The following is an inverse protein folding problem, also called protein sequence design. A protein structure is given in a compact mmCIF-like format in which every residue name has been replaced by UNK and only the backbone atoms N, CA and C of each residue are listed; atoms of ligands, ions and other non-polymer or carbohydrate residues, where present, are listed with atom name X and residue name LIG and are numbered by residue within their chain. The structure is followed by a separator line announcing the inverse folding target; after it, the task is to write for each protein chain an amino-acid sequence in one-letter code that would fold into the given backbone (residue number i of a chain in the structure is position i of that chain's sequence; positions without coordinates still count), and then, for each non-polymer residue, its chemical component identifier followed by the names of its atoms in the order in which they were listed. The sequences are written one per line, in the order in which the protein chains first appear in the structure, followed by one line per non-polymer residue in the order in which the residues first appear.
data_IF_422468753944
#
_entry.id   IF_422468753944
#
_cell.length_a   1.000
_cell.length_b   1.000
_cell.length_c   1.000
_cell.angle_alpha   90.00
_cell.angle_beta   90.00
_cell.angle_gamma   90.00
#
_symmetry.space_group_name_H-M   'P 1'
#
loop_
_entity.id
_entity.type
_entity.pdbx_description
1 polymer ?
#
# COMPACT_ATOMS: atom_id res chain seq x y z
N UNK A 1 7.76 -25.11 -5.23
CA UNK A 1 7.27 -24.34 -6.07
C UNK A 1 8.61 -23.01 -5.73
N UNK A 2 9.19 -22.40 -7.16
CA UNK A 2 9.88 -21.93 -7.37
C UNK A 2 9.73 -20.46 -5.97
N UNK A 3 10.64 -19.69 -5.97
CA UNK A 3 10.59 -18.38 -4.94
C UNK A 3 9.78 -17.22 -6.04
N UNK A 4 9.88 -17.34 -7.20
CA UNK A 4 9.49 -16.44 -8.50
C UNK A 4 7.83 -16.67 -8.39
N UNK A 5 7.58 -18.39 -8.30
CA UNK A 5 6.43 -18.47 -8.60
C UNK A 5 5.30 -18.05 -7.50
N UNK A 6 5.79 -17.52 -6.12
CA UNK A 6 5.03 -17.17 -4.71
C UNK A 6 4.84 -15.44 -4.84
N UNK A 7 5.99 -15.35 -5.33
CA UNK A 7 5.87 -13.68 -6.29
C UNK A 7 4.85 -13.19 -6.96
N UNK A 8 4.77 -14.14 -8.08
CA UNK A 8 3.57 -14.19 -9.05
C UNK A 8 2.36 -14.31 -8.51
N UNK A 9 2.34 -15.22 -7.48
CA UNK A 9 1.04 -15.75 -7.47
C UNK A 9 0.66 -14.63 -5.87
N UNK A 10 1.64 -13.83 -5.54
CA UNK A 10 0.91 -12.58 -4.42
C UNK A 10 0.59 -11.40 -5.45
N UNK A 11 1.48 -11.11 -6.21
CA UNK A 11 0.65 -9.73 -7.35
C UNK A 11 -0.74 -10.35 -8.05
N UNK A 12 -0.69 -11.35 -8.17
CA UNK A 12 -2.11 -11.60 -8.59
C UNK A 12 -3.18 -11.92 -7.75
N UNK A 13 -3.05 -12.47 -6.66
CA UNK A 13 -4.07 -12.49 -5.61
C UNK A 13 -4.44 -10.34 -4.90
N UNK A 14 -2.65 -10.11 -4.80
CA UNK A 14 -3.41 -8.50 -4.80
C UNK A 14 -4.11 -8.07 -5.60
N UNK A 15 -3.86 -7.88 -6.92
CA UNK A 15 -4.59 -7.32 -8.12
C UNK A 15 -5.58 -7.51 -8.32
N UNK A 16 -6.34 -9.07 -8.56
CA UNK A 16 -7.06 -9.73 -8.50
C UNK A 16 -8.13 -10.05 -7.51
N UNK A 17 -7.21 -10.66 -6.41
CA UNK A 17 -8.53 -10.48 -4.95
C UNK A 17 -8.47 -9.62 -4.47
N UNK A 18 -7.68 -8.22 -3.78
CA UNK A 18 -7.84 -7.31 -3.06
C UNK A 18 -8.32 -6.29 -4.08
N UNK A 19 -7.86 -6.04 -5.15
CA UNK A 19 -8.56 -5.41 -6.17
C UNK A 19 -10.01 -5.55 -6.72
N UNK A 20 -10.50 -7.18 -6.96
CA UNK A 20 -11.80 -7.19 -7.37
C UNK A 20 -12.59 -7.27 -5.94
N UNK A 21 -12.09 -7.26 -4.66
CA UNK A 21 -12.83 -7.57 -3.46
C UNK A 21 -13.31 -5.52 -3.58
N UNK A 22 -12.31 -4.79 -3.94
CA UNK A 22 -12.50 -3.97 -3.97
C UNK A 22 -13.66 -3.10 -4.67
N UNK A 23 -13.70 -3.12 -5.81
CA UNK A 23 -14.13 -3.23 -6.87
C UNK A 23 -15.50 -4.21 -6.60
N UNK A 24 -16.09 -4.65 -6.41
CA UNK A 24 -17.24 -5.51 -6.01
C UNK A 24 -17.84 -4.45 -4.84
N UNK A 25 -17.17 -4.22 -3.78
CA UNK A 25 -17.51 -3.27 -2.44
C UNK A 25 -17.82 -2.29 -3.18
N UNK A 26 -17.66 -1.32 -4.13
CA UNK A 26 -17.43 0.09 -4.70
C UNK A 26 -18.65 -0.38 -5.39
N UNK A 27 -18.86 -1.41 -6.23
CA UNK A 27 -19.97 -0.86 -7.04
C UNK A 27 -21.88 -1.63 -6.32
N UNK A 28 -21.31 -2.55 -5.30
CA UNK A 28 -22.72 -3.29 -4.49
C UNK A 28 -23.04 -2.20 -3.57
N UNK A 29 -22.03 -1.17 -3.26
CA UNK A 29 -22.09 -0.13 -1.53
C UNK A 29 -22.51 0.90 -2.25
N UNK A 30 -21.11 1.34 -2.75
CA UNK A 30 -20.85 3.03 -2.84
C UNK A 30 -21.39 3.85 -4.17
N UNK A 31 -22.21 2.73 -5.00
CA UNK A 31 -22.55 3.01 -6.68
C UNK A 31 -21.72 3.95 -7.58
N UNK A 32 -20.23 3.52 -6.72
CA UNK A 32 -19.71 4.37 -7.33
C UNK A 32 -18.99 3.28 -8.88
N UNK A 33 -18.94 3.50 -10.04
CA UNK A 33 -18.54 2.79 -11.17
C UNK A 33 -16.82 3.06 -11.31
N UNK A 34 -16.08 2.17 -11.74
CA UNK A 34 -15.12 1.83 -11.97
C UNK A 34 -14.50 3.32 -12.91
N UNK A 35 -15.02 3.70 -13.54
CA UNK A 35 -14.76 5.40 -14.68
C UNK A 35 -14.13 6.29 -13.86
N UNK A 36 -15.45 6.29 -12.70
CA UNK A 36 -15.76 7.44 -11.32
C UNK A 36 -14.57 7.61 -9.95
N UNK A 37 -13.95 6.51 -9.94
CA UNK A 37 -12.82 6.22 -9.04
C UNK A 37 -11.70 6.71 -9.80
N UNK A 38 -11.17 6.69 -11.17
CA UNK A 38 -10.38 6.95 -11.67
C UNK A 38 -10.42 8.61 -12.36
N UNK A 39 -12.01 8.68 -13.03
CA UNK A 39 -12.07 9.96 -13.49
C UNK A 39 -12.53 10.47 -11.71
N UNK A 40 -11.75 11.26 -11.14
CA UNK A 40 -12.29 12.07 -10.29
C UNK A 40 -12.62 13.20 -10.68
N UNK A 41 -13.87 13.38 -10.17
CA UNK A 41 -14.61 14.52 -10.78
C UNK A 41 -13.85 16.32 -10.13
N UNK A 42 -13.15 16.45 -9.69
CA UNK A 42 -11.79 17.59 -8.97
C UNK A 42 -10.90 17.10 -10.40
N UNK A 43 -10.10 16.22 -9.95
CA UNK A 43 -8.49 16.44 -10.72
C UNK A 43 -8.79 15.05 -12.25
N UNK A 44 -8.18 15.37 -13.28
CA UNK A 44 -7.31 14.56 -14.31
C UNK A 44 -6.55 13.77 -13.37
N UNK A 45 -6.77 12.30 -14.00
CA UNK A 45 -5.93 11.92 -14.11
C UNK A 45 -4.50 11.49 -13.77
N UNK A 46 -3.80 12.50 -14.72
CA UNK A 46 -2.45 12.48 -14.87
C UNK A 46 -2.10 13.47 -13.42
N UNK A 47 -2.66 14.20 -13.29
CA UNK A 47 -2.38 15.26 -12.02
C UNK A 47 -2.77 14.19 -10.57
N UNK A 48 -3.66 13.58 -10.65
CA UNK A 48 -3.47 12.24 -9.11
C UNK A 48 -2.39 11.23 -9.18
N UNK A 49 -1.61 11.12 -10.54
CA UNK A 49 -0.91 10.07 -10.83
C UNK A 49 0.67 10.82 -10.23
N UNK A 50 0.48 12.24 -10.60
CA UNK A 50 1.90 12.70 -10.51
C UNK A 50 1.96 13.51 -9.28
N UNK A 51 0.94 13.41 -7.96
CA UNK A 51 0.60 13.50 -6.96
C UNK A 51 1.07 12.49 -5.63
N UNK A 52 0.25 11.41 -6.47
CA UNK A 52 0.39 10.53 -5.90
C UNK A 52 1.99 9.84 -6.13
N UNK A 53 2.74 9.86 -7.34
CA UNK A 53 4.44 9.48 -7.10
C UNK A 53 4.88 10.56 -6.24
N UNK A 54 4.75 12.06 -6.19
CA UNK A 54 5.57 12.89 -5.69
C UNK A 54 5.07 12.38 -4.06
N UNK A 55 4.32 12.09 -3.92
CA UNK A 55 3.83 11.40 -2.23
C UNK A 55 4.63 10.29 -2.25
N UNK A 56 3.94 9.06 -2.71
CA UNK A 56 5.29 8.15 -2.54
C UNK A 56 6.66 7.85 -2.69
N UNK A 57 7.17 8.78 -3.26
CA UNK A 57 9.08 8.80 -3.24
C UNK A 57 9.27 10.03 -2.20
N UNK A 58 8.49 10.99 -1.04
CA UNK A 58 8.90 11.49 -0.57
C UNK A 58 8.43 10.52 0.72
N UNK A 59 7.54 9.90 0.72
CA UNK A 59 7.18 8.46 2.06
C UNK A 59 8.11 7.95 1.95
N UNK A 60 8.61 6.76 0.63
CA UNK A 60 9.80 6.51 0.59
C UNK A 60 11.24 6.83 1.02
N UNK A 61 11.51 8.30 0.78
CA UNK A 61 12.74 9.10 1.35
C UNK A 61 13.18 8.81 2.76
N UNK A 62 11.36 9.69 3.19
CA UNK A 62 11.27 9.63 4.86
C UNK A 62 11.54 7.65 5.48
N UNK A 63 11.00 6.67 5.10
CA UNK A 63 11.09 5.65 5.32
C UNK A 63 12.44 4.41 4.99
N UNK A 64 13.20 5.65 4.48
CA UNK A 64 14.44 4.91 3.86
C UNK A 64 15.64 5.76 4.99
N UNK A 65 15.16 7.08 5.22
CA UNK A 65 15.74 7.44 6.14
C UNK A 65 15.83 7.18 7.55
N UNK A 66 14.45 6.53 7.86
CA UNK A 66 14.19 6.09 9.44
C UNK A 66 15.05 4.76 9.16
N UNK A 67 14.45 3.79 8.27
CA UNK A 67 15.44 2.68 8.46
C UNK A 67 16.93 2.75 8.62
N UNK A 68 17.46 3.66 8.35
CA UNK A 68 19.19 3.71 8.82
C UNK A 68 19.37 3.75 9.57
N UNK A 69 18.51 4.52 11.10
CA UNK A 69 18.49 4.56 12.34
C UNK A 69 19.08 3.20 12.80
N UNK A 70 20.15 3.14 13.70
CA UNK A 70 20.75 2.12 14.77
C UNK A 70 19.51 1.14 15.17
N UNK A 71 18.86 1.45 15.67
CA UNK A 71 17.28 0.92 16.16
C UNK A 71 16.40 0.14 15.12
N UNK A 72 16.38 0.74 14.06
CA UNK A 72 15.51 0.19 13.07
C UNK A 72 16.46 -0.68 12.08
N UNK A 73 17.71 -0.65 12.16
CA UNK A 73 18.69 -1.91 11.56
C UNK A 73 18.14 -2.68 11.33
N UNK A 74 17.47 -3.61 12.28
CA UNK A 74 16.50 -5.16 12.10
C UNK A 74 15.64 -4.84 11.31
N UNK A 75 14.67 -4.12 11.39
CA UNK A 75 13.85 -3.90 10.77
C UNK A 75 14.26 -3.99 9.22
N UNK A 76 15.29 -3.21 8.49
CA UNK A 76 15.68 -2.99 7.62
C UNK A 76 16.28 -4.28 6.85
N UNK A 77 17.04 -4.75 7.88
CA UNK A 77 17.51 -5.97 8.13
C UNK A 77 16.59 -7.25 7.46
N UNK A 78 15.31 -7.27 7.63
CA UNK A 78 14.62 -8.39 7.50
C UNK A 78 13.70 -8.23 6.00
N UNK A 79 13.61 -6.66 5.51
CA UNK A 79 13.45 -6.50 4.35
C UNK A 79 14.12 -6.76 3.35
N UNK A 80 15.77 -6.86 3.32
CA UNK A 80 16.74 -7.25 2.59
C UNK A 80 16.62 -8.67 2.09
N UNK A 81 16.66 -9.49 3.56
CA UNK A 81 16.53 -10.71 3.73
C UNK A 81 16.08 -11.69 2.61
N UNK A 82 14.30 -10.89 2.45
CA UNK A 82 12.98 -11.41 1.96
C UNK A 82 13.49 -10.80 0.46
N UNK A 83 13.72 -9.78 0.15
CA UNK A 83 14.06 -9.63 -1.45
C UNK A 83 15.09 -10.51 -1.98
N UNK A 84 16.38 -11.18 -1.24
CA UNK A 84 17.36 -11.84 -1.52
C UNK A 84 16.61 -13.58 -1.24
N UNK A 85 16.01 -13.83 -0.15
CA UNK A 85 15.20 -15.18 -0.52
C UNK A 85 14.48 -15.46 -1.55
N UNK A 86 13.79 -14.62 -2.45
CA UNK A 86 12.43 -14.76 -2.99
C UNK A 86 13.10 -14.79 -4.80
N UNK A 87 14.54 -14.06 -4.45
CA UNK A 87 15.54 -13.39 -5.32
C UNK A 87 14.54 -12.49 -6.71
N UNK A 88 13.70 -11.87 -6.18
CA UNK A 88 13.35 -10.66 -6.94
C UNK A 88 14.02 -9.50 -7.65
N UNK A 89 13.95 -10.37 -9.16
CA UNK A 89 14.26 -8.95 -10.13
C UNK A 89 13.47 -7.92 -10.42
N UNK A 90 13.93 -7.37 -11.29
CA UNK A 90 13.14 -5.44 -11.55
C UNK A 90 12.14 -5.95 -12.05
N UNK A 91 11.72 -6.83 -13.13
CA UNK A 91 10.07 -7.25 -13.47
C UNK A 91 9.23 -7.51 -12.17
N UNK A 92 9.60 -8.24 -11.44
CA UNK A 92 9.11 -8.80 -10.59
C UNK A 92 8.76 -7.44 -9.52
N UNK A 93 10.02 -6.41 -9.44
CA UNK A 93 9.91 -5.32 -8.47
C UNK A 93 8.60 -3.94 -9.64
N UNK A 94 8.50 -4.29 -10.46
CA UNK A 94 7.80 -3.42 -11.25
C UNK A 94 6.13 -4.04 -10.93
N UNK A 95 6.30 -5.38 -11.03
CA UNK A 95 5.24 -6.40 -10.93
C UNK A 95 4.40 -6.39 -9.74
N UNK A 96 4.97 -6.81 -8.91
CA UNK A 96 4.29 -6.62 -7.66
C UNK A 96 4.12 -4.94 -6.87
N UNK A 97 4.56 -3.96 -7.22
CA UNK A 97 4.49 -2.62 -7.33
C UNK A 97 3.65 -2.65 -7.87
N UNK A 98 3.05 -2.69 -9.04
CA UNK A 98 1.75 -1.82 -9.62
C UNK A 98 0.56 -2.65 -9.02
N UNK A 99 0.72 -4.26 -9.08
CA UNK A 99 0.24 -5.29 -8.19
C UNK A 99 -0.86 -4.37 -7.00
N UNK A 100 0.67 -3.89 -6.06
CA UNK A 100 0.07 -3.78 -4.80
C UNK A 100 -0.50 -2.40 -5.10
N UNK A 101 0.07 -1.50 -5.37
CA UNK A 101 -0.72 -0.27 -5.45
C UNK A 101 -1.92 -0.28 -5.99
N UNK A 102 -2.46 -0.68 -7.15
CA UNK A 102 -3.83 -1.06 -7.55
C UNK A 102 -4.81 -1.59 -6.86
N UNK A 103 -4.52 -3.09 -6.27
CA UNK A 103 -5.24 -3.66 -5.41
C UNK A 103 -5.64 -3.10 -4.51
N UNK A 104 -4.50 -2.96 -3.61
CA UNK A 104 -4.75 -2.21 -2.62
C UNK A 104 -5.54 -0.95 -2.45
N UNK A 105 -5.59 0.09 -3.40
CA UNK A 105 -5.84 1.40 -3.61
C UNK A 105 -7.42 0.80 -3.49
N UNK A 106 -7.50 0.34 -4.74
CA UNK A 106 -9.07 -0.29 -5.18
C UNK A 106 -9.97 -0.68 -3.59
N UNK A 107 -9.17 -1.76 -2.85
CA UNK A 107 -9.96 -1.88 -1.78
C UNK A 107 -9.24 -1.27 -0.46
N UNK A 108 -8.64 -0.66 0.08
CA UNK A 108 -8.60 0.49 1.01
C UNK A 108 -9.55 1.54 1.24
N UNK A 109 -8.89 2.38 -0.33
CA UNK A 109 -9.52 3.91 -0.93
C UNK A 109 -10.99 3.75 -1.22
N UNK A 110 -11.22 3.19 -2.02
CA UNK A 110 -12.53 2.25 -3.11
C UNK A 110 -13.52 1.92 -2.16
N UNK A 111 -13.15 1.00 -1.31
CA UNK A 111 -14.04 0.01 -0.98
C UNK A 111 -14.07 -0.06 0.78
N UNK A 112 -12.99 0.05 1.60
CA UNK A 112 -13.20 0.50 3.09
C UNK A 112 -12.91 2.04 3.44
N UNK A 113 -12.56 2.72 2.83
CA UNK A 113 -12.39 3.80 3.56
C UNK A 113 -13.76 4.71 4.05
N UNK A 114 -14.80 4.56 2.66
CA UNK A 114 -15.82 5.51 2.57
C UNK A 114 -16.86 5.00 3.86
N UNK A 115 -16.28 3.86 4.67
CA UNK A 115 -17.48 3.29 5.40
C UNK A 115 -16.81 3.96 6.75
N UNK A 116 -15.20 3.70 7.03
CA UNK A 116 -14.35 3.80 8.62
C UNK A 116 -14.02 4.94 8.48
N UNK A 117 -13.54 5.92 7.40
CA UNK A 117 -12.85 6.77 7.27
C UNK A 117 -11.28 7.04 6.95
N UNK A 118 -10.70 8.19 7.28
CA UNK A 118 -9.47 8.13 6.44
C UNK A 118 -8.50 7.39 7.69
N UNK A 119 -8.44 7.74 9.00
CA UNK A 119 -7.79 7.48 10.22
C UNK A 119 -7.79 5.88 10.76
N UNK A 120 -9.07 5.28 10.69
CA UNK A 120 -9.28 3.68 11.26
C UNK A 120 -8.87 2.89 10.04
N UNK A 121 -9.12 3.46 8.33
CA UNK A 121 -8.55 2.54 7.46
C UNK A 121 -7.04 2.54 7.38
N UNK A 122 -6.32 3.74 7.17
CA UNK A 122 -4.62 3.56 7.68
C UNK A 122 -4.61 2.90 8.67
N UNK A 123 -5.03 2.91 10.52
CA UNK A 123 -4.69 2.22 10.95
C UNK A 123 -4.65 0.30 10.95
N UNK A 124 -5.89 0.25 9.93
CA UNK A 124 -6.32 -1.02 9.43
C UNK A 124 -5.06 -2.05 8.51
N UNK A 125 -5.14 -0.54 7.92
CA UNK A 125 -3.66 -0.98 6.46
C UNK A 125 -2.35 -1.36 7.43
N UNK A 126 -2.09 -0.54 8.08
CA UNK A 126 -1.05 -0.77 8.86
C UNK A 126 -0.79 -1.86 9.33
N UNK A 127 -1.70 -2.32 10.29
CA UNK A 127 -1.95 -3.00 11.40
C UNK A 127 -1.82 -4.57 10.15
N UNK A 128 -2.81 -4.69 9.47
CA UNK A 128 -2.56 -6.16 7.96
C UNK A 128 -1.17 -6.40 7.90
N UNK A 129 -0.49 -5.36 7.54
CA UNK A 129 1.11 -5.32 7.18
C UNK A 129 1.88 -6.26 8.60
N UNK A 130 1.56 -5.72 9.72
CA UNK A 130 2.18 -6.69 10.75
C UNK A 130 2.71 -6.10 11.69
N UNK A 131 2.60 -4.24 11.20
CA UNK A 131 3.93 -3.36 11.69
C UNK A 131 3.45 -3.17 13.42
N UNK A 132 2.33 -3.15 13.66
CA UNK A 132 1.70 -2.70 14.88
C UNK A 132 2.20 -4.38 15.67
N UNK A 133 3.40 -4.36 15.65
CA UNK A 133 3.72 -5.48 16.77
C UNK A 133 4.15 -5.18 17.90
N UNK A 134 3.33 -5.49 19.09
CA UNK A 134 3.81 -5.08 20.51
C UNK A 134 5.43 -5.61 21.01
N UNK A 135 5.41 -6.77 20.51
CA UNK A 135 6.78 -7.27 21.02
C UNK A 135 7.68 -7.19 20.16
N UNK A 136 8.15 -6.52 19.17
CA UNK A 136 8.97 -5.85 18.12
C UNK A 136 8.98 -4.31 17.95
N UNK A 137 9.69 -3.29 19.30
CA UNK A 137 9.17 -1.98 19.36
C UNK A 137 9.94 -1.29 18.05
N UNK A 138 10.89 -1.77 17.56
CA UNK A 138 11.23 -1.18 16.13
C UNK A 138 10.10 -1.72 15.17
N UNK A 139 9.91 -2.77 14.57
CA UNK A 139 8.79 -2.62 13.94
C UNK A 139 7.32 -2.07 14.26
N UNK A 140 6.88 -1.82 15.31
CA UNK A 140 6.09 -1.10 15.99
C UNK A 140 6.26 0.43 15.38
N UNK A 141 7.34 1.27 16.04
CA UNK A 141 7.76 2.45 16.07
C UNK A 141 7.57 2.48 14.58
N UNK A 142 8.17 1.96 13.36
CA UNK A 142 7.93 1.78 11.79
C UNK A 142 6.57 2.29 11.49
N UNK A 143 5.83 1.09 11.94
CA UNK A 143 4.60 1.03 12.11
C UNK A 143 3.78 2.19 12.04
N UNK A 144 3.65 3.07 13.50
CA UNK A 144 3.29 4.13 14.11
C UNK A 144 3.27 5.42 13.05
N UNK A 145 4.69 5.54 12.30
CA UNK A 145 5.34 6.82 11.76
C UNK A 145 4.20 6.23 9.96
N UNK A 146 4.26 4.69 10.11
CA UNK A 146 3.61 4.28 8.74
C UNK A 146 2.10 4.73 8.55
N UNK A 147 1.30 5.18 9.98
CA UNK A 147 0.19 5.74 9.87
C UNK A 147 -0.17 6.63 9.27
N UNK A 148 0.21 7.53 9.68
CA UNK A 148 0.17 9.43 8.93
C UNK A 148 0.36 9.29 7.35
N UNK A 149 1.28 8.48 6.87
CA UNK A 149 1.80 8.33 5.32
C UNK A 149 0.45 7.83 5.10
N UNK A 150 -0.34 6.98 5.21
CA UNK A 150 -0.98 5.97 4.80
C UNK A 150 -2.32 6.34 4.75
N UNK A 151 -2.61 7.53 6.17
CA UNK A 151 -3.60 8.87 5.99
C UNK A 151 -3.67 10.24 5.01
N UNK A 152 -2.40 10.19 4.73
CA UNK A 152 -2.13 10.97 3.64
C UNK A 152 -2.45 10.72 2.42
N UNK A 153 -1.76 9.28 1.88
CA UNK A 153 -3.03 8.75 0.82
C UNK A 153 -4.28 8.86 0.89
N UNK A 154 -4.84 8.15 1.86
CA UNK A 154 -6.18 8.71 1.77
C UNK A 154 -7.27 10.01 1.85
N UNK A 155 -6.14 10.88 1.89
CA UNK A 155 -6.21 12.46 1.85
C UNK A 155 -6.28 13.15 0.87
N UNK A 156 -5.04 12.24 -0.33
CA UNK A 156 -4.90 12.78 -1.75
C UNK A 156 -6.33 11.78 -2.63
N UNK A 157 -6.89 10.88 -2.01
CA UNK A 157 -7.87 10.34 -2.46
C UNK A 157 -9.08 11.43 -2.88
N UNK A 158 -8.89 11.97 -1.64
CA UNK A 158 -10.66 12.41 -1.24
C UNK A 158 -10.80 13.83 -1.90
N UNK A 159 -9.69 14.46 -2.39
CA UNK A 159 -9.24 16.15 -2.89
C UNK A 159 -9.53 15.70 -4.46
#
# INVERSE_FOLDING_TARGET
MSGRHRIYLAAAVTLFGMGGLGLLLMIVFHEQTFSNFFHGEKQPVLLQLLYGALYGIMAVLLLLRLLRLRFLKHTGQFFRKLLLRYRVGWLEIIMISVSAGVGEELLFRGGIQPWLGIWPTALIFVALHGYLNPRDHAVFIYGVVMIPIAAGLGWLYKE
#
